data_IF_045228065486
#
_entry.id   IF_045228065486
#
_cell.length_a   1.000
_cell.length_b   1.000
_cell.length_c   1.000
_cell.angle_alpha   90.00
_cell.angle_beta   90.00
_cell.angle_gamma   90.00
#
_symmetry.space_group_name_H-M   'P 1'
#
loop_
_entity.id
_entity.type
_entity.pdbx_description
1 polymer ?
#
# COMPACT_ATOMS: atom_id res chain seq x y z
N UNK A 1 -25.46 16.34 -40.50
CA UNK A 1 -24.59 16.02 -39.64
C UNK A 1 -25.57 15.71 -38.23
N UNK A 2 -24.96 14.64 -37.77
CA UNK A 2 -24.62 13.36 -36.69
C UNK A 2 -25.34 13.71 -35.54
N UNK A 3 -26.35 13.69 -34.68
CA UNK A 3 -26.76 13.84 -33.37
C UNK A 3 -25.38 13.89 -32.30
N UNK A 4 -25.61 13.87 -31.19
CA UNK A 4 -24.72 13.41 -30.55
C UNK A 4 -24.86 12.34 -29.28
N UNK A 5 -24.05 11.81 -29.63
CA UNK A 5 -24.33 10.10 -29.04
C UNK A 5 -24.26 10.11 -27.47
N UNK A 6 -25.20 9.31 -27.24
CA UNK A 6 -25.35 9.39 -25.47
C UNK A 6 -24.68 8.07 -25.36
N UNK A 7 -24.01 8.26 -24.05
CA UNK A 7 -22.90 7.72 -23.54
C UNK A 7 -23.16 8.01 -21.44
N UNK A 8 -22.89 6.76 -21.05
CA UNK A 8 -23.00 7.39 -19.82
C UNK A 8 -22.23 7.74 -18.91
N UNK A 9 -22.81 8.14 -17.85
CA UNK A 9 -22.53 9.25 -16.67
C UNK A 9 -20.87 8.87 -16.47
N UNK A 10 -20.03 9.58 -16.89
CA UNK A 10 -18.00 9.50 -16.70
C UNK A 10 -17.70 8.41 -17.47
N UNK A 11 -18.29 8.43 -18.41
CA UNK A 11 -17.43 8.27 -20.08
C UNK A 11 -17.41 9.20 -20.58
N UNK A 12 -16.25 9.94 -21.09
CA UNK A 12 -16.12 10.38 -22.36
C UNK A 12 -15.14 9.99 -23.26
N UNK A 13 -16.07 10.68 -24.00
CA UNK A 13 -15.31 10.12 -25.62
C UNK A 13 -13.90 11.00 -26.23
N UNK A 14 -13.05 10.20 -26.78
CA UNK A 14 -12.06 11.17 -27.42
C UNK A 14 -12.52 11.83 -28.42
N UNK A 15 -12.33 13.12 -28.91
CA UNK A 15 -12.92 13.63 -30.15
C UNK A 15 -12.15 13.50 -30.99
N UNK A 16 -11.39 12.97 -31.54
CA UNK A 16 -10.58 12.38 -32.80
C UNK A 16 -11.14 11.57 -33.30
N UNK A 17 -11.29 10.29 -32.02
CA UNK A 17 -12.14 8.68 -32.36
C UNK A 17 -13.78 9.09 -32.55
N UNK A 18 -14.63 9.53 -31.93
CA UNK A 18 -15.71 10.42 -32.00
C UNK A 18 -15.54 10.80 -33.73
N UNK A 19 -14.87 11.71 -34.12
CA UNK A 19 -14.45 12.12 -35.61
C UNK A 19 -14.41 11.36 -36.59
N UNK A 20 -13.42 10.34 -36.37
CA UNK A 20 -13.38 8.75 -36.78
C UNK A 20 -14.92 8.31 -37.50
N UNK A 21 -15.62 8.01 -35.87
CA UNK A 21 -16.33 7.16 -35.83
C UNK A 21 -17.64 7.58 -36.94
N UNK A 22 -18.06 9.20 -36.59
CA UNK A 22 -18.95 9.52 -37.36
C UNK A 22 -18.41 10.13 -39.06
N UNK A 23 -17.65 10.00 -39.36
CA UNK A 23 -17.02 10.25 -40.45
C UNK A 23 -17.51 8.81 -41.44
N UNK A 24 -17.02 7.66 -40.53
CA UNK A 24 -17.35 6.57 -41.03
C UNK A 24 -19.09 5.75 -41.28
N UNK A 25 -19.35 6.52 -40.59
CA UNK A 25 -21.23 6.67 -40.48
C UNK A 25 -21.93 6.84 -41.57
N UNK A 26 -21.13 8.72 -42.17
CA UNK A 26 -21.16 9.51 -43.23
C UNK A 26 -20.75 9.01 -44.10
N UNK A 27 -19.85 7.94 -44.75
CA UNK A 27 -19.74 7.24 -45.66
C UNK A 27 -20.59 6.33 -46.04
N UNK A 28 -20.89 5.38 -44.98
CA UNK A 28 -21.75 4.51 -44.97
C UNK A 28 -23.11 4.94 -45.19
N UNK A 29 -23.70 5.93 -44.88
CA UNK A 29 -24.67 6.33 -45.56
C UNK A 29 -24.85 6.90 -46.63
N UNK A 30 -23.25 7.24 -47.39
CA UNK A 30 -23.85 8.10 -48.80
C UNK A 30 -23.35 7.20 -49.67
N UNK A 31 -22.71 5.97 -49.39
CA UNK A 31 -22.22 4.49 -50.28
C UNK A 31 -23.51 3.65 -49.94
N UNK A 32 -24.63 3.40 -49.68
CA UNK A 32 -25.98 2.36 -49.32
C UNK A 32 -27.18 3.39 -49.65
N UNK A 33 -27.23 4.78 -49.75
CA UNK A 33 -27.79 5.31 -49.36
C UNK A 33 -29.21 5.22 -48.50
N UNK A 34 -28.59 5.06 -47.62
CA UNK A 34 -29.43 4.33 -46.63
C UNK A 34 -29.92 5.61 -45.48
N UNK A 35 -31.19 5.73 -45.04
CA UNK A 35 -32.05 6.36 -44.20
C UNK A 35 -30.98 7.23 -43.07
N UNK A 36 -30.88 8.24 -42.98
CA UNK A 36 -29.87 8.88 -42.11
C UNK A 36 -30.21 8.40 -40.08
N UNK A 37 -31.75 8.27 -39.90
CA UNK A 37 -32.27 8.22 -38.78
C UNK A 37 -31.61 6.62 -38.64
N UNK A 38 -32.18 5.91 -39.63
CA UNK A 38 -32.02 4.51 -39.23
C UNK A 38 -30.45 4.16 -39.23
N UNK A 39 -29.23 4.90 -39.96
CA UNK A 39 -27.60 5.02 -39.74
C UNK A 39 -27.60 5.46 -38.29
N UNK A 40 -28.35 6.96 -38.17
CA UNK A 40 -28.21 7.16 -36.41
C UNK A 40 -28.06 6.12 -35.50
N UNK A 41 -29.36 5.67 -35.55
CA UNK A 41 -29.60 4.12 -34.49
C UNK A 41 -28.71 3.75 -34.75
N UNK A 42 -28.18 2.68 -35.53
CA UNK A 42 -27.24 1.72 -36.01
C UNK A 42 -26.15 2.25 -35.56
N UNK A 43 -25.40 3.60 -35.53
CA UNK A 43 -24.49 3.78 -34.40
C UNK A 43 -24.37 4.34 -33.26
N UNK A 44 -25.38 4.57 -32.72
CA UNK A 44 -26.09 4.48 -30.99
C UNK A 44 -25.27 3.10 -30.78
N UNK A 45 -26.28 1.83 -31.47
CA UNK A 45 -26.12 0.35 -31.16
C UNK A 45 -24.80 0.26 -31.09
N UNK A 46 -23.83 0.33 -32.22
CA UNK A 46 -22.56 0.02 -32.51
C UNK A 46 -21.70 1.09 -30.98
N UNK A 47 -21.91 2.04 -30.52
CA UNK A 47 -21.28 2.75 -29.44
C UNK A 47 -21.83 2.05 -28.47
N UNK A 48 -22.84 2.08 -28.08
CA UNK A 48 -23.30 1.47 -27.12
C UNK A 48 -23.00 -0.38 -26.57
N UNK A 49 -22.71 -1.08 -27.54
CA UNK A 49 -21.76 -2.19 -27.54
C UNK A 49 -19.99 -2.20 -27.35
N UNK A 50 -19.26 -1.02 -27.90
CA UNK A 50 -18.04 -0.66 -27.27
C UNK A 50 -17.62 0.07 -26.03
N UNK A 51 -19.07 0.67 -25.61
CA UNK A 51 -18.87 1.31 -24.53
C UNK A 51 -19.14 0.16 -23.38
N UNK A 52 -20.09 -0.47 -23.58
CA UNK A 52 -20.25 -1.69 -22.83
C UNK A 52 -19.01 -2.87 -22.44
N UNK A 53 -18.36 -2.88 -23.82
CA UNK A 53 -17.36 -3.70 -23.88
C UNK A 53 -16.09 -3.00 -23.12
N UNK A 54 -15.91 -2.28 -23.46
CA UNK A 54 -14.68 -1.13 -23.11
C UNK A 54 -14.49 -1.25 -21.35
N UNK A 55 -15.90 -0.98 -21.27
CA UNK A 55 -16.15 -0.74 -19.77
C UNK A 55 -16.30 -2.66 -18.85
N UNK A 56 -16.71 -3.41 -19.27
CA UNK A 56 -15.96 -5.02 -19.09
C UNK A 56 -14.85 -4.85 -19.27
N UNK A 57 -13.93 -5.09 -20.02
CA UNK A 57 -12.74 -5.24 -19.79
C UNK A 57 -11.83 -4.09 -18.62
N UNK A 58 -12.40 -2.76 -18.57
CA UNK A 58 -11.64 -1.86 -17.75
C UNK A 58 -11.99 -2.65 -16.01
N UNK A 59 -13.07 -3.28 -15.92
CA UNK A 59 -13.70 -3.82 -14.34
C UNK A 59 -13.60 -5.07 -14.32
N UNK A 60 -12.96 -5.44 -15.31
CA UNK A 60 -12.38 -7.29 -15.61
C UNK A 60 -10.87 -7.19 -14.82
N UNK A 61 -10.14 -6.10 -15.60
CA UNK A 61 -8.84 -5.40 -15.15
C UNK A 61 -8.63 -4.87 -13.92
N UNK A 62 -9.37 -4.11 -13.97
CA UNK A 62 -9.48 -3.47 -12.01
C UNK A 62 -9.80 -4.63 -10.94
N UNK A 63 -10.49 -5.74 -11.29
CA UNK A 63 -10.84 -6.94 -10.23
C UNK A 63 -9.68 -7.86 -10.58
N UNK A 64 -8.80 -8.15 -11.39
CA UNK A 64 -7.76 -8.99 -11.56
C UNK A 64 -6.30 -8.29 -10.82
N UNK A 65 -6.29 -6.90 -10.75
CA UNK A 65 -5.03 -6.12 -9.93
C UNK A 65 -5.28 -6.19 -8.63
N UNK A 66 -7.08 -5.94 -8.45
CA UNK A 66 -7.28 -6.29 -6.53
C UNK A 66 -7.16 -7.64 -5.90
N UNK A 67 -7.77 -8.54 -6.82
CA UNK A 67 -7.25 -10.17 -6.17
C UNK A 67 -5.84 -10.13 -6.82
N UNK A 68 -4.98 -9.82 -7.32
CA UNK A 68 -3.77 -10.44 -7.42
C UNK A 68 -3.18 -9.83 -6.22
N UNK A 69 -3.42 -8.58 -6.01
CA UNK A 69 -2.90 -7.72 -4.91
C UNK A 69 -3.09 -8.33 -3.28
N UNK A 70 -4.58 -8.25 -3.47
CA UNK A 70 -4.69 -9.47 -2.30
C UNK A 70 -4.33 -10.86 -1.83
N UNK A 71 -4.38 -11.35 -3.24
CA UNK A 71 -3.09 -12.83 -2.95
C UNK A 71 -1.72 -12.79 -2.42
N UNK A 72 -1.15 -11.91 -3.05
CA UNK A 72 0.23 -11.18 -2.74
C UNK A 72 0.17 -10.83 -1.11
N UNK A 73 -0.78 -10.13 -0.88
CA UNK A 73 -0.94 -9.93 0.43
C UNK A 73 -0.78 -10.80 1.77
N UNK A 74 -1.63 -11.87 0.97
CA UNK A 74 -2.12 -12.83 1.88
C UNK A 74 -0.78 -14.12 1.47
N UNK A 75 -0.06 -14.57 0.23
CA UNK A 75 1.45 -14.98 0.23
C UNK A 75 2.46 -15.02 1.02
N UNK A 76 2.27 -13.16 1.07
CA UNK A 76 3.52 -12.70 2.65
C UNK A 76 3.42 -13.08 3.82
N UNK A 77 2.21 -13.05 4.15
CA UNK A 77 2.04 -13.31 5.83
C UNK A 77 1.89 -14.48 5.54
N UNK A 78 1.76 -15.70 4.43
CA UNK A 78 1.56 -16.99 4.53
C UNK A 78 3.43 -17.51 4.95
N UNK A 79 4.00 -16.69 4.53
CA UNK A 79 5.64 -16.83 4.28
C UNK A 79 6.17 -16.30 5.25
N UNK A 80 6.13 -15.17 6.14
CA UNK A 80 6.40 -14.88 6.96
C UNK A 80 5.87 -15.69 8.28
N UNK A 81 4.56 -16.27 8.53
CA UNK A 81 4.29 -17.20 9.69
C UNK A 81 5.24 -18.52 9.70
N UNK A 82 5.69 -18.86 7.90
CA UNK A 82 6.25 -19.98 8.07
C UNK A 82 7.81 -20.07 7.95
N UNK A 83 8.09 -18.70 8.38
CA UNK A 83 9.44 -18.76 8.43
C UNK A 83 9.93 -19.19 9.40
N UNK A 84 11.17 -19.57 9.92
CA UNK A 84 11.57 -20.52 11.08
C UNK A 84 12.41 -19.46 12.07
N UNK A 85 12.81 -18.27 11.21
CA UNK A 85 13.64 -17.39 12.09
C UNK A 85 12.49 -16.62 12.95
N UNK A 86 11.64 -15.75 11.63
CA UNK A 86 10.73 -14.61 12.57
C UNK A 86 9.19 -15.35 12.70
N UNK A 87 8.83 -16.29 12.33
CA UNK A 87 7.33 -16.82 12.45
C UNK A 87 7.11 -17.62 13.42
N UNK A 88 6.28 -18.57 13.45
CA UNK A 88 5.59 -19.31 14.39
C UNK A 88 6.13 -18.98 15.66
N UNK A 89 6.07 -19.39 16.64
CA UNK A 89 6.91 -19.09 18.18
C UNK A 89 7.26 -17.52 18.53
N UNK A 90 8.03 -17.20 17.53
CA UNK A 90 8.63 -15.46 17.58
C UNK A 90 8.20 -14.97 16.51
N UNK A 91 6.79 -15.44 16.16
CA UNK A 91 6.05 -14.43 15.18
C UNK A 91 5.48 -12.95 16.28
N UNK A 92 4.72 -13.21 17.86
CA UNK A 92 4.87 -11.66 18.74
C UNK A 92 6.46 -11.13 18.78
N UNK A 93 7.34 -11.97 18.95
CA UNK A 93 8.66 -11.56 19.59
C UNK A 93 9.55 -10.82 18.56
N UNK A 94 9.13 -10.95 17.19
CA UNK A 94 9.02 -10.41 15.84
C UNK A 94 8.65 -9.06 15.69
N UNK A 95 7.33 -9.31 15.67
CA UNK A 95 6.32 -8.07 15.36
C UNK A 95 6.44 -6.94 16.34
N UNK A 96 7.02 -7.24 17.72
CA UNK A 96 6.86 -6.40 18.77
C UNK A 96 8.49 -5.42 18.54
N UNK A 97 9.68 -6.33 18.31
CA UNK A 97 10.76 -5.68 17.83
C UNK A 97 10.67 -4.52 17.02
N UNK A 98 9.97 -4.93 15.56
CA UNK A 98 9.79 -4.39 14.36
C UNK A 98 8.93 -2.86 14.68
N UNK A 99 7.96 -3.24 15.98
CA UNK A 99 7.02 -2.10 16.43
C UNK A 99 7.83 -0.81 17.11
N UNK A 100 9.11 -1.63 18.03
CA UNK A 100 9.86 -0.90 18.76
C UNK A 100 10.67 -0.22 18.21
N UNK A 101 11.35 -0.54 17.24
CA UNK A 101 12.23 0.54 16.22
C UNK A 101 11.32 1.31 15.49
N UNK A 102 9.96 0.99 15.54
CA UNK A 102 8.88 2.27 14.41
C UNK A 102 8.94 3.46 15.84
N UNK A 103 8.44 2.88 16.83
CA UNK A 103 8.10 3.96 17.54
C UNK A 103 9.46 4.74 18.11
N UNK A 104 10.72 4.15 18.43
CA UNK A 104 11.90 4.74 18.61
C UNK A 104 12.29 5.58 17.46
N UNK A 105 12.45 5.12 16.33
CA UNK A 105 13.07 5.76 15.27
C UNK A 105 12.13 6.38 14.23
N UNK A 106 11.19 5.90 14.40
CA UNK A 106 10.04 6.56 13.41
C UNK A 106 9.69 8.06 13.42
N UNK A 107 10.42 8.79 13.93
CA UNK A 107 10.35 9.91 14.14
C UNK A 107 8.45 10.92 14.94
N UNK A 108 8.09 11.81 14.40
CA UNK A 108 7.35 12.44 15.37
C UNK A 108 6.12 10.98 15.07
N UNK A 109 4.61 11.59 15.59
CA UNK A 109 3.42 10.38 16.04
C UNK A 109 3.00 10.83 14.27
N UNK A 110 2.63 11.94 13.45
CA UNK A 110 2.43 11.95 12.00
C UNK A 110 3.34 10.76 11.36
N UNK A 111 4.49 11.55 11.51
CA UNK A 111 4.88 10.10 10.82
C UNK A 111 5.22 8.56 10.72
N UNK A 112 4.84 8.58 11.96
CA UNK A 112 5.06 6.83 12.21
C UNK A 112 3.86 6.46 11.82
N UNK A 113 2.77 7.05 12.36
CA UNK A 113 1.09 7.01 11.54
C UNK A 113 1.21 6.62 10.03
N UNK A 114 1.82 7.63 9.35
CA UNK A 114 1.94 7.67 8.04
C UNK A 114 2.77 7.01 7.14
N UNK A 115 3.92 6.24 8.21
CA UNK A 115 4.47 4.75 7.83
C UNK A 115 4.08 3.53 7.79
N UNK A 116 2.89 3.65 9.05
CA UNK A 116 2.26 2.33 9.35
C UNK A 116 1.32 2.32 8.19
N UNK A 117 0.72 3.54 7.22
CA UNK A 117 -0.60 3.69 6.56
C UNK A 117 0.41 2.86 5.25
N UNK A 118 1.31 3.45 4.94
CA UNK A 118 2.06 2.86 3.96
C UNK A 118 2.34 1.34 3.75
N UNK A 119 2.82 0.95 4.91
CA UNK A 119 2.52 -0.03 5.09
C UNK A 119 1.69 -1.65 4.75
N UNK A 120 0.47 -0.70 5.42
CA UNK A 120 -0.30 -1.41 5.82
C UNK A 120 -0.93 -1.34 3.58
N UNK A 121 -1.49 0.08 2.85
CA UNK A 121 -1.60 0.39 1.91
C UNK A 121 -1.30 -0.88 0.35
N UNK A 122 0.58 -0.50 1.46
CA UNK A 122 1.14 -1.26 0.07
C UNK A 122 1.56 -2.89 0.51
N UNK A 123 0.59 -3.21 1.28
CA UNK A 123 0.99 -4.77 1.89
C UNK A 123 2.53 -5.22 2.57
N UNK A 124 3.57 -4.25 2.48
CA UNK A 124 4.70 -4.31 2.75
C UNK A 124 5.11 -4.62 4.11
N UNK A 125 4.25 -4.40 5.00
CA UNK A 125 3.76 -4.76 6.57
C UNK A 125 3.73 -6.31 6.84
N UNK A 126 3.36 -6.97 5.83
CA UNK A 126 3.05 -8.79 6.09
C UNK A 126 4.65 -9.03 5.19
N UNK A 127 5.25 -8.44 4.47
CA UNK A 127 6.64 -9.26 3.55
C UNK A 127 7.69 -9.18 4.38
N UNK A 128 8.38 -10.84 4.74
CA UNK A 128 8.62 -11.21 5.51
C UNK A 128 10.29 -10.54 5.59
N UNK A 129 10.95 -9.91 4.45
CA UNK A 129 12.20 -9.58 4.42
C UNK A 129 12.05 -8.09 4.63
N UNK A 130 11.26 -6.95 4.73
CA UNK A 130 10.13 -6.11 5.70
C UNK A 130 10.83 -5.97 7.14
N UNK A 131 10.00 -7.32 7.33
CA UNK A 131 9.63 -7.60 8.62
C UNK A 131 11.15 -7.77 9.65
N UNK A 132 11.72 -8.37 8.84
CA UNK A 132 12.72 -9.37 9.79
C UNK A 132 13.98 -7.88 9.39
N UNK A 133 13.84 -6.73 8.55
CA UNK A 133 14.66 -5.66 8.58
C UNK A 133 14.32 -4.56 9.65
N UNK A 134 13.21 -4.45 9.74
CA UNK A 134 12.58 -3.91 11.00
C UNK A 134 13.18 -4.59 12.27
N UNK A 135 12.64 -5.56 12.41
CA UNK A 135 12.79 -7.01 13.70
C UNK A 135 14.70 -6.63 13.92
N UNK A 136 15.08 -6.76 12.97
CA UNK A 136 16.92 -7.30 13.62
C UNK A 136 17.02 -5.82 13.87
N UNK A 137 16.58 -4.80 13.60
CA UNK A 137 17.18 -2.95 13.41
C UNK A 137 16.66 -2.90 15.13
N UNK A 138 14.87 -3.12 15.70
CA UNK A 138 14.57 -3.03 17.14
C UNK A 138 15.36 -3.93 17.46
N UNK A 139 16.07 -4.94 17.91
CA UNK A 139 17.26 -5.89 18.68
C UNK A 139 18.14 -5.07 18.62
N UNK A 140 19.09 -4.47 18.00
CA UNK A 140 20.19 -4.29 18.01
C UNK A 140 20.20 -2.91 19.04
N UNK A 141 19.20 -2.41 18.71
CA UNK A 141 19.23 -0.82 19.13
C UNK A 141 18.50 -1.41 20.69
N UNK A 142 17.61 -2.57 21.17
CA UNK A 142 17.71 -2.71 22.27
C UNK A 142 18.56 -2.93 23.21
N UNK A 143 19.40 -4.01 22.47
CA UNK A 143 21.01 -4.54 23.25
C UNK A 143 21.62 -3.43 23.47
N UNK A 144 21.73 -2.28 22.96
CA UNK A 144 22.57 -1.18 22.95
C UNK A 144 22.16 0.42 24.19
N UNK A 145 21.13 -0.19 24.68
CA UNK A 145 20.71 0.58 25.76
C UNK A 145 21.47 -0.52 27.15
N UNK A 146 22.09 0.48 27.79
CA UNK A 146 22.51 0.07 29.09
C UNK A 146 21.02 0.11 29.74
N UNK A 147 20.89 -1.03 30.53
CA UNK A 147 19.97 -1.36 31.16
C UNK A 147 20.11 -0.50 32.79
N UNK A 148 19.29 0.85 32.60
CA UNK A 148 19.14 1.36 33.71
C UNK A 148 18.61 0.63 34.26
N UNK A 149 19.36 0.04 35.47
CA UNK A 149 18.75 -0.85 36.61
C UNK A 149 18.17 0.58 37.14
N UNK A 150 16.51 0.27 37.49
CA UNK A 150 15.86 1.21 38.24
C UNK A 150 16.46 0.31 39.81
N UNK A 151 17.66 0.45 40.24
CA UNK A 151 18.34 0.34 41.45
C UNK A 151 17.65 1.35 42.22
N UNK A 152 16.54 1.13 43.56
CA UNK A 152 16.15 2.39 44.20
C UNK A 152 17.36 3.25 44.35
N UNK A 153 17.55 4.02 44.85
CA UNK A 153 18.52 4.67 45.07
C UNK A 153 19.45 4.40 46.54
N UNK A 154 20.34 3.34 45.67
CA UNK A 154 21.31 3.37 47.29
C UNK A 154 22.44 4.46 46.86
N UNK A 155 22.69 4.77 48.29
CA UNK A 155 23.55 5.83 48.82
C UNK A 155 24.72 6.09 48.28
N UNK A 156 24.80 7.64 47.66
CA UNK A 156 25.63 7.52 47.22
C UNK A 156 27.34 7.10 47.21
N UNK A 157 28.14 6.58 46.14
CA UNK A 157 28.91 5.97 46.33
C UNK A 157 30.35 6.61 47.30
N UNK A 158 30.77 6.26 48.36
CA UNK A 158 31.59 7.23 48.79
C UNK A 158 32.74 7.36 47.53
N UNK A 159 33.52 8.24 47.95
CA UNK A 159 34.33 8.52 47.35
C UNK A 159 35.61 8.02 46.73
N UNK A 160 36.23 7.56 46.05
CA UNK A 160 37.41 6.93 46.09
C UNK A 160 38.39 6.89 47.34
N UNK A 161 38.67 8.35 47.60
CA UNK A 161 39.59 8.55 48.82
C UNK A 161 38.88 8.20 50.25
N UNK A 162 37.72 8.92 50.22
CA UNK A 162 36.95 8.01 51.75
C UNK A 162 36.94 6.76 52.06
N UNK A 163 37.07 5.72 50.82
CA UNK A 163 37.31 4.37 51.05
C UNK A 163 38.90 3.99 50.83
N UNK A 164 39.67 4.91 51.02
CA UNK A 164 40.93 4.42 51.38
C UNK A 164 41.74 4.61 52.80
N UNK A 165 40.82 5.90 52.97
CA UNK A 165 41.66 6.41 54.24
C UNK A 165 40.73 6.88 55.55
N UNK A 166 39.26 6.40 55.75
CA UNK A 166 38.67 6.59 56.41
C UNK A 166 38.40 7.61 56.97
N UNK A 167 37.36 8.35 57.46
CA UNK A 167 36.31 9.80 57.86
C UNK A 167 37.74 10.05 58.98
N UNK A 168 38.43 10.98 59.19
CA UNK A 168 39.44 11.47 59.82
C UNK A 168 38.57 12.19 61.19
N UNK A 169 38.69 11.98 62.77
CA UNK A 169 38.30 12.07 63.63
C UNK A 169 38.47 14.06 63.68
N UNK A 170 37.26 14.90 63.96
CA UNK A 170 37.69 16.32 64.15
C UNK A 170 38.38 16.41 65.55
#
# INVERSE_FOLDING_TARGET
>A
MYEKFTVPEGITLNDEQLGKFTGLLSEFETTTKADHAAVQAHGQKLMDIYIGEATRITNDLNKYYQDSWAKMKTDWRAEFVADPELGGNRQETTVAAAQTFIRTHGGSEAEQKEFRQLMESTGLGNHRVMIRILARAGVAMSEGRPLVATTPAAAAPKSKIESMYGTQPK
#
